data_IF_027968107581
#
_entry.id   IF_027968107581
#
_cell.length_a   1.000
_cell.length_b   1.000
_cell.length_c   1.000
_cell.angle_alpha   90.00
_cell.angle_beta   90.00
_cell.angle_gamma   90.00
#
_symmetry.space_group_name_H-M   'P 1'
#
loop_
_entity.id
_entity.type
_entity.pdbx_description
1 polymer ?
#
# COMPACT_ATOMS: atom_id res chain seq x y z
N UNK A 1 -9.42 5.70 0.44
CA UNK A 1 -8.45 6.94 1.31
C UNK A 1 -9.79 7.95 1.76
N UNK A 2 -11.10 7.84 1.57
CA UNK A 2 -12.11 8.11 1.95
C UNK A 2 -11.99 7.59 3.73
N UNK A 3 -13.02 7.89 4.61
CA UNK A 3 -13.46 7.75 6.07
C UNK A 3 -14.38 6.23 5.38
N UNK A 4 -13.42 4.94 6.11
CA UNK A 4 -14.64 3.61 6.07
C UNK A 4 -15.82 3.67 6.64
N UNK A 5 -15.78 4.38 7.69
CA UNK A 5 -17.65 4.56 8.40
C UNK A 5 -18.62 5.60 7.56
N UNK A 6 -18.16 6.32 7.13
CA UNK A 6 -18.99 7.54 6.70
C UNK A 6 -18.96 8.07 5.42
N UNK A 7 -17.74 7.84 4.37
CA UNK A 7 -17.35 7.97 3.32
C UNK A 7 -17.37 9.41 2.98
N UNK A 8 -17.45 10.58 3.64
CA UNK A 8 -17.73 11.64 3.29
C UNK A 8 -16.42 12.47 3.07
N UNK A 9 -15.32 12.13 4.22
CA UNK A 9 -14.18 13.42 4.52
C UNK A 9 -13.06 12.17 4.03
N UNK A 10 -11.85 12.55 3.95
CA UNK A 10 -10.39 11.54 3.91
C UNK A 10 -10.17 11.17 4.96
N UNK A 11 -9.89 10.07 4.88
CA UNK A 11 -9.09 9.30 6.01
C UNK A 11 -7.66 9.50 6.47
N UNK A 12 -7.01 9.62 5.35
CA UNK A 12 -5.34 10.11 5.10
C UNK A 12 -5.28 11.95 5.51
N UNK A 13 -4.31 12.41 5.92
CA UNK A 13 -3.56 13.20 5.47
C UNK A 13 -2.25 13.57 5.06
N UNK A 14 -2.17 13.46 3.66
CA UNK A 14 -0.95 13.29 2.71
C UNK A 14 -0.91 12.00 2.44
N UNK A 15 0.23 11.19 2.34
CA UNK A 15 0.72 9.71 1.78
C UNK A 15 0.30 9.04 2.93
N UNK A 16 0.24 8.65 3.72
CA UNK A 16 0.25 7.70 4.66
C UNK A 16 -0.31 7.82 6.19
N UNK A 17 -0.45 9.25 6.51
CA UNK A 17 -0.73 9.43 7.75
C UNK A 17 -2.43 9.60 7.98
N UNK A 18 -2.63 8.48 8.76
CA UNK A 18 -4.12 8.50 9.19
C UNK A 18 -4.74 9.81 10.06
N UNK A 19 -5.84 10.37 9.86
CA UNK A 19 -6.23 11.14 10.74
C UNK A 19 -6.64 10.67 11.96
N UNK A 20 -6.27 11.64 13.29
CA UNK A 20 -6.55 10.86 14.48
C UNK A 20 -8.30 11.03 14.09
N UNK A 21 -9.23 12.14 14.14
CA UNK A 21 -10.26 11.50 14.03
C UNK A 21 -10.97 12.27 12.70
N UNK A 22 -11.82 12.09 12.18
CA UNK A 22 -12.61 11.95 11.20
C UNK A 22 -13.67 13.24 11.00
N UNK A 23 -13.13 14.74 10.14
CA UNK A 23 -13.66 15.48 10.04
C UNK A 23 -14.80 15.79 10.08
N UNK A 24 -15.75 14.62 9.51
CA UNK A 24 -17.71 14.63 9.26
C UNK A 24 -18.02 13.81 10.26
N UNK A 25 -17.98 12.39 10.73
CA UNK A 25 -18.49 11.58 11.75
C UNK A 25 -17.71 11.59 12.98
N UNK A 26 -16.74 12.19 12.90
CA UNK A 26 -16.30 12.03 14.37
C UNK A 26 -15.65 11.05 14.80
N UNK A 27 -15.57 9.91 13.79
CA UNK A 27 -14.74 8.26 14.29
C UNK A 27 -13.11 8.18 14.39
N UNK A 28 -12.89 7.76 15.70
CA UNK A 28 -11.56 7.56 15.93
C UNK A 28 -10.46 7.46 15.10
N UNK A 29 -10.19 7.73 13.99
CA UNK A 29 -9.45 6.60 13.06
C UNK A 29 -7.93 6.55 13.59
N UNK A 30 -7.03 7.12 13.97
CA UNK A 30 -6.17 7.27 14.64
C UNK A 30 -5.83 5.88 15.69
N UNK A 31 -7.12 5.62 16.25
CA UNK A 31 -7.24 4.17 16.96
C UNK A 31 -6.41 2.99 16.53
N UNK A 32 -6.72 3.25 15.62
CA UNK A 32 -5.99 1.48 14.56
C UNK A 32 -5.16 1.42 13.88
N UNK A 33 -4.48 1.05 15.10
CA UNK A 33 -2.96 0.47 14.52
C UNK A 33 -2.50 -0.33 13.39
N UNK A 34 -2.48 0.32 12.25
CA UNK A 34 -2.53 -0.71 11.08
C UNK A 34 -1.25 -1.03 10.33
N UNK A 35 0.07 -1.18 11.57
CA UNK A 35 1.29 -0.57 11.18
C UNK A 35 2.16 -1.17 10.34
N UNK A 36 1.99 -3.05 10.45
CA UNK A 36 2.60 -3.89 9.57
C UNK A 36 1.98 -4.57 8.75
N UNK A 37 0.66 -4.67 8.89
CA UNK A 37 -0.10 -5.18 8.08
C UNK A 37 -0.47 -4.51 6.37
N UNK A 38 -0.28 -3.30 6.47
CA UNK A 38 0.06 -2.61 4.80
C UNK A 38 1.35 -3.19 4.27
N UNK A 39 2.59 -2.95 4.65
CA UNK A 39 3.77 -2.99 4.25
C UNK A 39 4.07 -4.45 3.81
N UNK A 40 3.42 -5.73 4.35
CA UNK A 40 3.13 -6.72 4.28
C UNK A 40 2.36 -7.52 2.85
N UNK A 41 1.37 -6.72 3.21
CA UNK A 41 0.75 -7.25 1.50
C UNK A 41 1.31 -6.11 0.08
N UNK A 42 1.47 -4.74 0.77
CA UNK A 42 2.04 -4.22 -0.71
C UNK A 42 3.27 -5.03 -0.96
N UNK A 43 4.58 -5.78 -0.24
CA UNK A 43 5.58 -6.28 -0.62
C UNK A 43 5.17 -7.19 -1.44
N UNK A 44 4.19 -8.37 -0.68
CA UNK A 44 3.94 -9.36 -1.42
C UNK A 44 3.44 -9.06 -2.44
N UNK A 45 2.52 -8.31 -2.73
CA UNK A 45 1.82 -8.19 -4.21
C UNK A 45 2.88 -7.72 -5.03
N UNK A 46 3.47 -6.71 -4.86
CA UNK A 46 4.96 -6.05 -5.68
C UNK A 46 5.65 -7.16 -6.04
N UNK A 47 6.18 -7.70 -4.97
CA UNK A 47 6.94 -9.13 -5.39
C UNK A 47 6.36 -9.84 -6.67
N UNK A 48 5.47 -10.50 -6.22
CA UNK A 48 4.49 -11.36 -7.45
C UNK A 48 4.59 -10.71 -8.64
N UNK A 49 4.27 -9.17 -8.58
CA UNK A 49 4.38 -8.74 -10.26
C UNK A 49 6.03 -8.75 -10.08
N UNK A 50 7.09 -8.29 -10.19
CA UNK A 50 8.31 -8.04 -10.13
C UNK A 50 9.14 -9.25 -9.98
N UNK A 51 8.97 -10.14 -9.66
CA UNK A 51 10.05 -11.51 -9.60
C UNK A 51 9.31 -12.34 -11.09
N UNK A 52 8.47 -12.69 -11.21
CA UNK A 52 7.74 -13.12 -12.53
C UNK A 52 8.10 -12.98 -13.76
N UNK A 53 7.97 -11.13 -14.05
CA UNK A 53 8.72 -10.09 -14.84
C UNK A 53 9.85 -9.87 -15.07
N UNK A 54 10.89 -9.82 -13.68
CA UNK A 54 12.69 -10.18 -13.73
C UNK A 54 12.92 -11.92 -14.34
N UNK A 55 12.49 -13.00 -14.09
CA UNK A 55 12.63 -13.88 -14.46
C UNK A 55 11.93 -14.14 -15.72
N UNK A 56 11.63 -14.04 -16.52
CA UNK A 56 10.33 -14.16 -17.63
C UNK A 56 11.88 -13.05 -18.55
N UNK A 57 12.24 -11.68 -18.09
CA UNK A 57 13.17 -10.73 -19.05
C UNK A 57 14.61 -11.67 -18.80
N UNK A 58 15.07 -12.27 -17.65
CA UNK A 58 16.73 -13.25 -17.79
C UNK A 58 16.59 -13.92 -18.43
N UNK A 59 15.13 -14.71 -18.58
CA UNK A 59 15.26 -15.83 -19.31
C UNK A 59 15.31 -15.50 -21.44
N UNK A 60 14.66 -14.53 -21.48
CA UNK A 60 14.40 -14.40 -22.65
C UNK A 60 15.56 -13.58 -23.88
N UNK A 61 16.24 -12.25 -22.79
CA UNK A 61 16.95 -11.49 -23.14
C UNK A 61 18.44 -11.48 -22.16
N UNK A 62 18.27 -12.08 -21.20
CA UNK A 62 19.77 -12.30 -20.54
C UNK A 62 20.13 -11.47 -20.13
N UNK A 63 19.66 -9.79 -19.97
CA UNK A 63 20.32 -8.66 -20.27
C UNK A 63 21.86 -8.32 -18.77
N UNK A 64 22.46 -7.61 -18.90
CA UNK A 64 23.84 -7.10 -17.69
C UNK A 64 22.88 -6.88 -16.95
N UNK A 65 23.77 -6.83 -15.78
CA UNK A 65 23.00 -6.75 -14.00
C UNK A 65 22.39 -5.34 -13.97
N UNK A 66 23.44 -4.13 -14.40
CA UNK A 66 23.02 -2.85 -14.68
C UNK A 66 21.64 -2.61 -15.23
N UNK A 67 21.14 -3.42 -16.11
CA UNK A 67 20.29 -3.00 -16.52
C UNK A 67 18.81 -3.45 -16.10
N UNK A 68 18.94 -4.69 -15.20
CA UNK A 68 17.98 -5.21 -13.64
C UNK A 68 17.80 -4.22 -12.81
N UNK A 69 18.84 -3.86 -11.98
CA UNK A 69 19.39 -2.54 -11.71
C UNK A 69 18.07 -1.53 -11.98
N UNK A 70 18.58 -1.33 -12.60
CA UNK A 70 18.15 0.48 -13.64
C UNK A 70 16.30 0.11 -14.01
N UNK A 71 15.98 -0.77 -14.03
CA UNK A 71 14.53 -1.50 -14.44
C UNK A 71 13.66 -1.88 -13.61
N UNK A 72 14.19 -2.85 -12.50
CA UNK A 72 13.33 -3.36 -11.19
C UNK A 72 13.34 -2.49 -10.46
N UNK A 73 14.40 -1.53 -9.52
CA UNK A 73 14.45 -0.90 -8.23
C UNK A 73 13.75 -0.02 -8.82
N UNK A 74 13.57 1.06 -9.69
CA UNK A 74 12.47 2.36 -9.69
C UNK A 74 11.02 1.56 -10.54
N UNK A 75 11.22 0.60 -10.96
CA UNK A 75 9.58 -0.60 -10.73
C UNK A 75 9.11 -0.44 -9.63
N UNK A 76 10.02 -1.16 -8.71
CA UNK A 76 9.42 -1.91 -7.55
C UNK A 76 8.90 -0.30 -6.65
N UNK A 77 9.75 0.76 -6.87
CA UNK A 77 9.38 2.10 -6.03
C UNK A 77 8.23 2.01 -6.12
N UNK A 78 8.41 2.91 -7.67
CA UNK A 78 6.80 2.83 -8.44
C UNK A 78 5.15 2.38 -7.80
N UNK A 79 5.92 0.79 -8.28
CA UNK A 79 4.54 0.23 -7.64
C UNK A 79 4.02 -0.08 -6.15
N UNK A 80 5.23 -0.06 -5.28
CA UNK A 80 5.44 0.74 -4.02
C UNK A 80 4.15 1.91 -3.53
N UNK A 81 4.86 2.72 -4.33
CA UNK A 81 4.02 3.97 -3.58
C UNK A 81 2.60 4.31 -4.19
N UNK A 82 2.57 3.07 -5.28
CA UNK A 82 0.98 3.19 -5.87
C UNK A 82 0.10 2.81 -4.82
N UNK A 83 0.40 1.54 -4.88
CA UNK A 83 -0.07 0.50 -3.81
C UNK A 83 -0.39 0.15 -1.98
N UNK A 84 0.37 1.17 -1.59
CA UNK A 84 0.66 1.07 0.00
C UNK A 84 -0.51 1.89 0.53
N UNK A 85 -0.63 3.09 -0.55
CA UNK A 85 -1.73 3.95 0.59
C UNK A 85 -3.44 3.09 0.07
N UNK A 86 -3.03 2.50 -1.03
CA UNK A 86 -4.71 1.99 -1.44
C UNK A 86 -4.89 0.50 -0.19
N UNK A 87 -3.56 -0.14 -0.17
CA UNK A 87 -3.98 -1.25 0.66
C UNK A 87 -3.78 -0.65 2.58
N UNK A 88 -3.10 0.43 2.92
CA UNK A 88 -3.62 0.82 4.14
C UNK A 88 -4.70 1.32 4.25
N UNK A 89 -5.57 2.18 3.47
CA UNK A 89 -6.85 2.36 3.33
C UNK A 89 -7.50 1.26 3.73
N UNK A 90 -7.70 -0.17 2.64
CA UNK A 90 -8.15 -1.79 2.91
C UNK A 90 -8.14 -1.61 4.13
N UNK A 91 -6.88 -1.82 4.68
CA UNK A 91 -6.83 -2.61 5.89
C UNK A 91 -7.14 -1.80 7.15
N UNK A 92 -7.10 -0.36 6.99
CA UNK A 92 -7.80 0.53 8.23
C UNK A 92 -9.53 0.29 8.49
N UNK A 93 -10.44 -0.11 6.60
CA UNK A 93 -11.11 -0.20 6.60
C UNK A 93 -11.65 -1.41 6.62
N UNK A 94 -11.24 -2.62 6.99
CA UNK A 94 -11.39 -3.71 7.41
C UNK A 94 -11.96 -3.76 9.17
N UNK A 95 -10.66 -2.86 9.49
CA UNK A 95 -10.24 -3.00 11.01
C UNK A 95 -11.52 -2.34 12.14
N UNK A 96 -12.02 -1.08 11.11
CA UNK A 96 -13.09 -0.70 11.64
C UNK A 96 -14.67 -1.26 11.58
N UNK A 97 -14.56 -2.05 9.96
CA UNK A 97 -15.79 -3.12 10.41
C UNK A 97 -15.63 -4.35 10.91
N UNK A 98 -14.60 -4.35 11.40
CA UNK A 98 -14.53 -5.64 12.05
C UNK A 98 -14.25 -5.00 13.77
N UNK A 99 -14.26 -3.97 13.70
CA UNK A 99 -13.74 -3.52 15.46
C UNK A 99 -12.50 -3.95 16.12
N UNK A 100 -11.48 -3.98 15.23
CA UNK A 100 -10.19 -4.77 15.34
C UNK A 100 -9.49 -3.17 15.89
N UNK A 101 -8.60 -2.98 17.07
CA UNK A 101 -8.01 -1.68 17.26
C UNK A 101 -6.51 -1.67 16.95
#
# INVERSE_FOLDING_TARGET
RRCPRCGEAPAFDGYLKVRDHCDHCGEALGSYRADDAPPYFTIFLVGHIVVPLMLWVEKDWMPDLWVHVLLWIPLSLILTFLFLPRIKGAVLGAMVHLGIH
#
